data_IF_173818236313
#
_entry.id   IF_173818236313
#
_cell.length_a   1.000
_cell.length_b   1.000
_cell.length_c   1.000
_cell.angle_alpha   90.00
_cell.angle_beta   90.00
_cell.angle_gamma   90.00
#
_symmetry.space_group_name_H-M   'P 1'
#
loop_
_entity.id
_entity.type
_entity.pdbx_description
1 polymer ?
#
# COMPACT_ATOMS: atom_id res chain seq x y z
N UNK A 1 -31.03 -40.88 -15.48
CA UNK A 1 -30.69 -40.25 -14.32
C UNK A 1 -31.63 -39.94 -13.25
N UNK A 2 -31.00 -40.43 -12.22
CA UNK A 2 -31.71 -40.58 -11.06
C UNK A 2 -32.16 -38.95 -10.52
N UNK A 3 -32.72 -39.11 -9.39
CA UNK A 3 -33.23 -37.94 -9.13
C UNK A 3 -31.88 -37.98 -7.95
N UNK A 4 -31.21 -39.14 -7.15
CA UNK A 4 -30.37 -39.07 -6.54
C UNK A 4 -28.76 -38.54 -6.94
N UNK A 5 -28.64 -38.78 -8.40
CA UNK A 5 -27.41 -38.35 -9.34
C UNK A 5 -27.47 -36.91 -9.48
N UNK A 6 -28.40 -35.85 -9.70
CA UNK A 6 -28.78 -34.92 -9.45
C UNK A 6 -28.22 -33.85 -8.22
N UNK A 7 -28.98 -34.47 -7.23
CA UNK A 7 -28.34 -34.20 -5.99
C UNK A 7 -27.19 -34.25 -5.56
N UNK A 8 -26.23 -35.61 -5.70
CA UNK A 8 -24.89 -35.23 -5.59
C UNK A 8 -23.99 -34.44 -6.26
N UNK A 9 -24.26 -34.38 -8.06
CA UNK A 9 -23.76 -33.67 -9.02
C UNK A 9 -24.09 -32.25 -8.13
N UNK A 10 -25.33 -31.58 -7.92
CA UNK A 10 -25.08 -30.07 -7.40
C UNK A 10 -24.41 -30.21 -5.58
N UNK A 11 -24.84 -30.96 -4.72
CA UNK A 11 -23.82 -30.30 -3.60
C UNK A 11 -22.12 -31.00 -4.25
N UNK A 12 -21.63 -31.86 -4.93
CA UNK A 12 -20.25 -32.24 -5.83
C UNK A 12 -20.35 -30.50 -5.99
N UNK A 13 -20.91 -29.55 -6.83
CA UNK A 13 -20.62 -28.48 -7.26
C UNK A 13 -20.34 -27.14 -6.61
N UNK A 14 -21.30 -27.56 -5.28
CA UNK A 14 -21.64 -26.61 -4.70
C UNK A 14 -20.81 -26.37 -3.31
N UNK A 15 -20.25 -27.69 -3.20
CA UNK A 15 -18.86 -27.77 -2.20
C UNK A 15 -17.16 -27.31 -3.13
N UNK A 16 -17.46 -27.59 -4.23
CA UNK A 16 -16.38 -27.05 -5.24
C UNK A 16 -16.18 -25.75 -5.36
N UNK A 17 -17.15 -24.65 -5.28
CA UNK A 17 -17.53 -23.37 -5.28
C UNK A 17 -17.31 -22.73 -3.80
N UNK A 18 -17.35 -23.76 -3.38
CA UNK A 18 -16.94 -22.74 -1.36
C UNK A 18 -15.66 -23.37 -0.73
N UNK A 19 -14.90 -23.87 -1.69
CA UNK A 19 -13.16 -24.41 -1.45
C UNK A 19 -12.15 -23.82 -2.31
N UNK A 20 -13.07 -22.65 -3.38
CA UNK A 20 -12.10 -22.28 -4.08
C UNK A 20 -11.31 -21.35 -3.24
N UNK A 21 -10.41 -21.61 -2.32
CA UNK A 21 -8.99 -20.70 -1.87
C UNK A 21 -9.00 -19.52 -2.78
N UNK A 22 -9.77 -18.82 -2.66
CA UNK A 22 -9.69 -17.15 -3.21
C UNK A 22 -8.04 -16.51 -2.55
N UNK A 23 -7.17 -16.99 -3.62
CA UNK A 23 -5.34 -16.68 -2.75
C UNK A 23 -6.20 -14.84 -2.62
N UNK A 24 -6.13 -14.63 -1.38
CA UNK A 24 -6.42 -12.84 -1.20
C UNK A 24 -5.27 -12.60 -2.48
N UNK A 25 -6.41 -11.31 -2.64
CA UNK A 25 -5.06 -10.86 -4.04
C UNK A 25 -4.35 -10.02 -3.58
N UNK A 26 -2.79 -10.77 -4.42
CA UNK A 26 -1.57 -10.02 -3.91
C UNK A 26 -1.18 -8.36 -4.30
N UNK A 27 -2.34 -7.82 -4.17
CA UNK A 27 -2.47 -6.64 -4.11
C UNK A 27 -1.89 -5.80 -2.57
N UNK A 28 -0.92 -5.05 -2.41
CA UNK A 28 -0.30 -4.84 -1.55
C UNK A 28 -1.56 -4.54 -1.02
N UNK A 29 -1.63 -4.34 0.46
CA UNK A 29 -2.40 -4.09 1.45
C UNK A 29 -2.60 -2.65 0.94
N UNK A 30 -4.12 -1.53 0.49
CA UNK A 30 -3.97 -0.27 0.57
C UNK A 30 -3.65 -0.13 1.30
N UNK A 31 -3.57 1.25 1.92
CA UNK A 31 -3.50 2.15 3.15
C UNK A 31 -5.25 1.82 4.21
N UNK A 32 -4.42 1.31 4.85
CA UNK A 32 -5.70 0.65 6.54
C UNK A 32 -6.31 2.05 6.42
N UNK A 33 -7.85 1.27 6.96
CA UNK A 33 -8.88 2.72 7.58
C UNK A 33 -8.55 3.74 8.63
N UNK A 34 -8.23 4.72 8.93
CA UNK A 34 -8.14 5.11 9.75
C UNK A 34 -9.32 5.56 10.44
N UNK A 35 -8.86 5.59 12.01
CA UNK A 35 -9.37 4.98 13.26
C UNK A 35 -9.10 6.11 14.20
N UNK A 36 -9.58 6.63 15.15
CA UNK A 36 -9.83 7.83 16.21
C UNK A 36 -8.21 7.03 17.30
N UNK A 37 -7.52 8.23 16.75
CA UNK A 37 -6.20 8.02 17.84
C UNK A 37 -5.25 7.39 16.68
N UNK A 38 -5.30 7.23 15.56
CA UNK A 38 -4.43 6.65 14.36
C UNK A 38 -3.39 8.49 14.59
N UNK A 39 -2.06 8.20 14.03
CA UNK A 39 -1.28 8.83 14.08
C UNK A 39 -0.91 10.09 12.60
N UNK A 40 -1.25 11.08 12.92
CA UNK A 40 -1.48 12.22 11.72
C UNK A 40 -0.14 12.74 11.27
N UNK A 41 0.72 12.67 9.94
CA UNK A 41 1.64 13.03 9.20
C UNK A 41 1.50 14.31 8.39
N UNK A 42 2.08 15.42 8.20
CA UNK A 42 2.27 16.19 7.35
C UNK A 42 3.51 15.82 6.13
N UNK A 43 3.08 15.77 5.25
CA UNK A 43 4.07 15.39 3.81
C UNK A 43 5.32 16.00 4.11
N UNK A 44 6.55 15.23 4.18
CA UNK A 44 7.77 16.26 4.23
C UNK A 44 8.59 16.22 3.13
N UNK A 45 8.82 17.52 1.90
CA UNK A 45 9.10 17.39 1.51
C UNK A 45 10.95 17.27 1.07
N UNK A 46 11.09 17.85 2.64
CA UNK A 46 12.92 17.02 2.50
C UNK A 46 13.04 15.31 2.52
N UNK A 47 11.57 14.98 2.98
CA UNK A 47 11.42 13.10 3.40
C UNK A 47 11.37 12.87 1.88
N UNK A 48 11.00 13.64 1.31
CA UNK A 48 10.70 13.15 -0.51
C UNK A 48 11.53 13.19 -1.24
N UNK A 49 12.02 13.95 -1.55
CA UNK A 49 13.91 14.44 -1.42
C UNK A 49 14.65 13.62 -1.45
N UNK A 50 14.92 13.45 0.22
CA UNK A 50 16.04 12.54 0.51
C UNK A 50 15.65 11.12 -0.13
N UNK A 51 14.56 10.67 0.12
CA UNK A 51 13.57 9.13 -0.40
C UNK A 51 14.25 9.20 -2.06
N UNK A 52 13.85 10.19 -2.75
CA UNK A 52 14.28 10.48 -4.27
C UNK A 52 16.02 10.03 -4.54
N UNK A 53 16.84 11.11 -3.78
CA UNK A 53 18.21 10.98 -4.04
C UNK A 53 19.06 9.33 -3.41
N UNK A 54 17.92 8.97 -2.43
CA UNK A 54 18.22 7.29 -2.03
C UNK A 54 18.25 6.55 -3.52
N UNK A 55 17.35 6.47 -3.56
CA UNK A 55 16.46 6.00 -4.95
C UNK A 55 17.32 6.41 -6.25
N UNK A 56 17.57 7.70 -6.35
CA UNK A 56 19.16 7.71 -7.64
C UNK A 56 19.86 6.96 -7.67
N UNK A 57 20.71 7.03 -6.56
CA UNK A 57 21.63 6.65 -5.89
C UNK A 57 21.73 4.84 -6.50
N UNK A 58 21.01 4.30 -5.58
CA UNK A 58 20.66 3.02 -5.60
C UNK A 58 20.63 2.77 -7.02
N UNK A 59 19.64 3.06 -8.02
CA UNK A 59 19.35 2.72 -9.40
C UNK A 59 20.59 2.98 -9.92
N UNK A 60 21.54 4.07 -10.39
CA UNK A 60 22.79 4.57 -11.03
C UNK A 60 23.43 3.21 -10.61
N UNK A 61 23.57 3.03 -9.48
CA UNK A 61 25.05 1.56 -9.16
C UNK A 61 24.56 0.35 -9.89
N UNK A 62 22.96 0.09 -10.03
CA UNK A 62 22.70 -1.23 -10.74
C UNK A 62 22.61 -0.79 -11.85
N UNK A 63 22.75 0.16 -12.97
CA UNK A 63 22.61 0.70 -14.05
C UNK A 63 24.47 0.60 -14.32
N UNK A 64 24.80 1.03 -13.67
CA UNK A 64 26.64 1.21 -13.71
C UNK A 64 26.96 -0.26 -13.93
N UNK A 65 26.90 -1.14 -12.92
CA UNK A 65 26.91 -2.74 -13.20
C UNK A 65 26.50 -3.44 -14.32
N UNK A 66 25.33 -3.33 -14.86
CA UNK A 66 24.38 -3.46 -15.99
C UNK A 66 25.40 -3.14 -17.32
N UNK A 67 25.94 -1.57 -17.38
CA UNK A 67 26.12 -1.34 -18.43
C UNK A 67 27.67 -1.76 -18.49
N UNK A 68 28.68 -1.88 -17.18
CA UNK A 68 29.82 -2.13 -17.52
C UNK A 68 29.89 -3.85 -18.25
N UNK A 69 29.08 -4.69 -17.46
CA UNK A 69 28.91 -6.08 -18.29
C UNK A 69 28.79 -5.96 -19.52
N UNK A 70 27.54 -5.39 -20.19
CA UNK A 70 27.28 -5.09 -21.75
C UNK A 70 28.43 -4.57 -22.42
N UNK A 71 29.69 -3.50 -21.84
CA UNK A 71 30.59 -3.00 -22.26
C UNK A 71 31.43 -3.66 -22.41
N UNK A 72 32.41 -4.81 -21.17
CA UNK A 72 32.73 -5.56 -21.31
C UNK A 72 32.87 -7.02 -22.25
N UNK A 73 31.66 -7.48 -22.40
CA UNK A 73 31.38 -8.36 -23.23
C UNK A 73 30.94 -7.84 -24.49
N UNK A 74 31.00 -6.49 -25.29
CA UNK A 74 31.33 -6.35 -26.06
C UNK A 74 29.53 -5.99 -26.98
N UNK A 75 28.88 -5.61 -26.17
CA UNK A 75 27.52 -5.64 -26.07
C UNK A 75 26.64 -7.02 -26.76
N UNK A 76 27.89 -8.22 -26.27
CA UNK A 76 26.90 -9.99 -26.68
C UNK A 76 26.09 -10.12 -25.23
N UNK A 77 26.34 -9.71 -24.00
CA UNK A 77 24.82 -9.86 -23.25
C UNK A 77 23.92 -9.05 -22.89
N UNK A 78 23.90 -7.93 -23.97
CA UNK A 78 22.63 -7.76 -23.86
C UNK A 78 21.26 -7.77 -23.50
N UNK A 79 20.94 -9.02 -24.58
CA UNK A 79 19.84 -10.20 -24.26
C UNK A 79 19.91 -10.45 -23.29
N UNK A 80 20.80 -10.76 -22.35
CA UNK A 80 20.54 -12.03 -21.20
C UNK A 80 20.54 -10.87 -19.98
N UNK A 81 21.58 -9.35 -19.88
CA UNK A 81 20.87 -8.72 -19.32
C UNK A 81 19.52 -8.25 -19.08
N UNK A 82 19.02 -8.31 -20.25
CA UNK A 82 17.32 -7.62 -20.77
C UNK A 82 16.24 -8.70 -20.59
N UNK A 83 16.98 -9.78 -20.28
CA UNK A 83 16.36 -11.34 -20.03
C UNK A 83 16.20 -11.15 -18.88
N UNK A 84 17.36 -11.16 -18.15
CA UNK A 84 16.93 -11.16 -16.58
C UNK A 84 17.17 -10.43 -15.84
N UNK A 85 16.84 -9.30 -16.29
CA UNK A 85 16.37 -7.80 -15.73
C UNK A 85 15.26 -7.84 -15.63
N UNK A 86 14.13 -8.40 -16.87
CA UNK A 86 12.64 -8.75 -16.82
C UNK A 86 12.49 -10.05 -15.81
N UNK A 87 12.88 -10.63 -16.40
CA UNK A 87 12.41 -12.10 -15.40
C UNK A 87 12.83 -12.01 -13.76
N UNK A 88 13.92 -11.21 -13.64
CA UNK A 88 14.28 -10.64 -12.29
C UNK A 88 13.16 -9.57 -11.54
N UNK A 89 12.92 -9.16 -11.96
CA UNK A 89 11.44 -8.06 -11.77
C UNK A 89 10.47 -8.91 -11.17
N UNK A 90 9.85 -9.64 -11.90
CA UNK A 90 9.11 -10.92 -11.38
C UNK A 90 9.03 -11.63 -10.58
N UNK A 91 10.25 -12.25 -10.72
CA UNK A 91 10.98 -12.99 -9.43
C UNK A 91 10.70 -12.32 -8.00
N UNK A 92 11.42 -10.82 -8.40
CA UNK A 92 11.76 -10.11 -7.24
C UNK A 92 10.85 -9.29 -6.29
N UNK A 93 9.40 -9.23 -6.60
CA UNK A 93 8.49 -8.35 -6.12
C UNK A 93 8.31 -8.27 -4.63
N UNK A 94 8.85 -9.62 -4.30
CA UNK A 94 8.66 -9.23 -2.57
C UNK A 94 9.92 -8.55 -2.12
N UNK A 95 11.28 -8.67 -2.85
CA UNK A 95 12.77 -8.11 -2.26
C UNK A 95 11.87 -6.28 -2.83
N UNK A 96 11.94 -5.82 -4.17
CA UNK A 96 11.51 -4.58 -4.63
C UNK A 96 10.35 -4.21 -3.54
N UNK A 97 9.62 -4.49 -3.59
CA UNK A 97 8.19 -4.16 -2.41
C UNK A 97 9.38 -4.03 -0.52
N UNK A 98 9.89 -5.24 -0.67
CA UNK A 98 10.49 -4.72 1.14
C UNK A 98 11.10 -3.51 0.74
N UNK A 99 12.60 -3.31 -0.41
CA UNK A 99 12.88 -2.14 -0.40
C UNK A 99 12.61 -1.03 -0.86
N UNK A 100 11.27 -0.72 -1.13
CA UNK A 100 10.29 0.30 -1.52
C UNK A 100 9.75 0.92 -0.12
N UNK A 101 9.59 -0.09 0.66
CA UNK A 101 9.08 -0.05 2.06
C UNK A 101 9.97 0.66 2.99
N UNK A 102 11.20 -0.28 2.95
CA UNK A 102 12.74 0.47 3.55
C UNK A 102 12.79 2.40 3.10
N UNK A 103 12.32 2.23 1.93
CA UNK A 103 12.89 3.33 1.70
C UNK A 103 11.73 4.61 1.90
N UNK A 104 10.54 4.43 1.67
CA UNK A 104 9.66 5.14 2.54
C UNK A 104 9.25 5.14 4.06
N UNK A 105 9.85 3.95 4.66
CA UNK A 105 10.04 3.81 6.02
C UNK A 105 10.93 5.01 6.89
N UNK A 106 12.58 5.32 5.71
CA UNK A 106 13.25 6.24 5.87
C UNK A 106 12.82 7.46 5.41
N UNK A 107 12.09 7.82 4.85
CA UNK A 107 11.21 8.70 4.41
C UNK A 107 10.50 9.21 5.42
N UNK A 108 9.77 8.52 5.79
CA UNK A 108 8.85 8.53 7.04
C UNK A 108 9.56 8.86 8.51
N UNK A 109 10.22 8.14 8.92
CA UNK A 109 11.38 8.61 9.83
C UNK A 109 11.76 9.93 10.23
N UNK A 110 12.17 11.10 8.94
CA UNK A 110 12.54 11.79 9.07
C UNK A 110 11.53 12.99 9.28
N UNK A 111 10.10 12.69 9.51
CA UNK A 111 8.97 13.68 10.10
C UNK A 111 8.33 13.12 11.47
N UNK A 112 8.43 13.36 12.51
CA UNK A 112 7.59 13.36 13.75
C UNK A 112 6.09 13.35 13.60
N UNK A 113 5.20 12.06 14.14
CA UNK A 113 3.47 12.45 13.50
C UNK A 113 3.59 14.25 14.82
N UNK A 114 2.50 14.59 13.59
CA UNK A 114 2.11 15.76 13.73
C UNK A 114 0.65 15.97 14.37
N UNK A 115 0.15 15.05 15.14
CA UNK A 115 -0.88 15.09 16.32
C UNK A 115 -1.65 13.56 15.82
N UNK A 116 -2.92 13.70 16.41
CA UNK A 116 -3.82 12.27 16.49
C UNK A 116 -5.56 12.77 16.09
N UNK A 117 -5.80 11.36 15.41
CA UNK A 117 -7.29 11.77 14.92
C UNK A 117 -7.94 11.82 15.99
N UNK A 118 -9.49 12.66 16.79
CA UNK A 118 -9.70 13.13 17.78
C UNK A 118 -10.89 12.14 17.26
N UNK A 119 -12.14 12.17 16.11
CA UNK A 119 -13.27 12.05 16.42
C UNK A 119 -13.80 10.86 15.18
N UNK A 120 -14.60 10.49 15.31
CA UNK A 120 -14.88 9.15 14.41
C UNK A 120 -16.32 9.16 14.25
N UNK A 121 -16.73 7.78 13.53
CA UNK A 121 -17.96 7.25 13.11
C UNK A 121 -19.15 6.95 14.79
N UNK A 122 -19.82 6.92 14.93
CA UNK A 122 -20.67 6.30 16.32
C UNK A 122 -21.25 4.93 15.90
N UNK A 123 -21.04 4.97 14.98
CA UNK A 123 -21.94 3.64 14.74
C UNK A 123 -20.91 2.56 13.86
N UNK A 124 -19.63 2.75 13.22
CA UNK A 124 -18.75 1.99 12.56
C UNK A 124 -17.86 1.89 13.17
N UNK A 125 -17.30 0.80 13.74
CA UNK A 125 -15.70 0.78 14.18
C UNK A 125 -14.77 0.06 13.30
N UNK A 126 -13.72 0.21 13.59
CA UNK A 126 -12.80 -0.46 12.79
C UNK A 126 -11.74 -1.22 13.87
N UNK A 127 -11.44 -2.57 14.41
CA UNK A 127 -10.97 -3.26 15.23
C UNK A 127 -11.23 -2.20 16.67
N UNK A 128 -12.34 -1.78 16.50
CA UNK A 128 -13.25 -1.69 18.20
C UNK A 128 -12.80 -0.42 18.12
N UNK A 129 -12.29 0.73 17.38
CA UNK A 129 -12.19 1.87 17.06
C UNK A 129 -12.88 2.47 16.08
N UNK A 130 -13.93 3.58 17.28
CA UNK A 130 -14.65 4.79 15.69
C UNK A 130 -13.68 5.07 14.83
N UNK A 131 -14.47 4.85 13.35
CA UNK A 131 -13.46 4.61 12.12
C UNK A 131 -13.89 5.99 11.70
N UNK A 132 -12.96 6.78 11.04
CA UNK A 132 -12.54 8.13 10.81
C UNK A 132 -13.35 8.38 9.02
N UNK A 133 -13.97 9.55 8.75
CA UNK A 133 -13.98 10.01 8.06
C UNK A 133 -13.57 11.51 7.67
N UNK A 134 -13.33 11.85 5.72
CA UNK A 134 -13.51 12.86 5.53
C UNK A 134 -13.73 13.62 5.94
N UNK A 135 -13.45 15.17 6.01
CA UNK A 135 -14.66 16.48 5.65
C UNK A 135 -15.60 16.46 7.05
N UNK A 136 -15.89 15.14 7.88
CA UNK A 136 -16.68 15.61 9.16
C UNK A 136 -15.64 15.62 10.19
N UNK A 137 -14.95 14.12 10.32
CA UNK A 137 -13.97 14.13 11.32
C UNK A 137 -12.74 15.19 11.55
N UNK A 138 -12.55 14.99 12.90
CA UNK A 138 -11.28 16.32 13.04
C UNK A 138 -10.15 15.50 13.57
N UNK A 139 -9.19 15.85 13.51
CA UNK A 139 -7.69 15.58 13.59
C UNK A 139 -7.05 17.13 14.92
N UNK A 140 -6.13 16.56 16.30
CA UNK A 140 -5.68 17.17 17.13
C UNK A 140 -4.17 17.59 16.31
N UNK A 141 -3.91 18.42 15.70
CA UNK A 141 -2.61 18.86 14.94
C UNK A 141 -2.17 19.89 15.97
N UNK A 142 -0.92 19.55 16.02
CA UNK A 142 0.18 20.67 16.80
C UNK A 142 1.06 21.36 15.82
N UNK A 143 0.55 21.34 14.68
CA UNK A 143 1.11 22.67 14.25
C UNK A 143 0.15 23.55 13.31
N UNK A 144 -1.10 23.19 13.74
CA UNK A 144 -2.31 24.41 13.59
C UNK A 144 -3.16 24.88 14.54
N UNK A 145 -3.55 26.00 14.69
CA UNK A 145 -4.28 26.37 15.82
C UNK A 145 -5.51 26.04 16.12
N UNK A 146 -6.55 25.45 15.30
CA UNK A 146 -7.92 24.85 15.37
C UNK A 146 -7.71 23.46 14.64
N UNK A 147 -8.34 22.67 15.50
CA UNK A 147 -8.43 20.81 14.61
C UNK A 147 -8.71 21.12 13.31
N UNK A 148 -7.76 20.49 12.43
CA UNK A 148 -8.35 20.45 11.15
C UNK A 148 -9.47 19.42 10.75
N UNK A 149 -10.06 19.39 9.74
CA UNK A 149 -10.68 18.40 9.51
C UNK A 149 -10.26 17.35 8.51
N UNK A 150 -10.51 16.05 8.18
CA UNK A 150 -10.11 15.67 7.16
C UNK A 150 -10.29 15.68 5.84
N UNK A 151 -9.06 16.04 4.86
CA UNK A 151 -9.54 16.78 3.50
C UNK A 151 -9.57 15.61 2.64
N UNK A 152 -9.14 14.36 3.00
CA UNK A 152 -9.43 13.27 2.10
C UNK A 152 -9.73 12.36 2.43
N UNK A 153 -10.36 11.37 1.30
CA UNK A 153 -10.84 10.08 2.21
C UNK A 153 -10.63 9.18 0.55
N UNK A 154 -12.30 8.12 0.56
CA UNK A 154 -12.54 7.55 -0.49
C UNK A 154 -13.08 7.47 -1.66
N UNK A 155 -12.99 7.51 -2.55
CA UNK A 155 -14.19 7.96 -3.23
C UNK A 155 -15.04 6.81 -4.09
N UNK A 156 -15.03 5.50 -3.34
CA UNK A 156 -16.22 4.39 -3.36
C UNK A 156 -16.49 4.08 -2.47
N UNK A 157 -15.92 4.37 -0.99
CA UNK A 157 -16.28 3.89 0.19
C UNK A 157 -16.94 5.20 1.07
N UNK A 158 -17.80 5.26 1.53
CA UNK A 158 -18.82 6.09 2.55
C UNK A 158 -18.86 5.30 3.72
N UNK A 159 -18.56 6.11 4.88
CA UNK A 159 -19.32 6.11 6.18
C UNK A 159 -19.68 6.82 6.38
N UNK A 160 -21.24 6.36 6.67
CA UNK A 160 -22.59 7.45 6.83
C UNK A 160 -22.72 8.57 6.38
N UNK A 161 -22.21 8.43 4.94
CA UNK A 161 -22.33 9.52 3.91
C UNK A 161 -21.40 10.49 3.53
N UNK A 162 -20.29 10.00 4.60
CA UNK A 162 -18.74 10.71 4.33
C UNK A 162 -17.95 9.44 3.28
N UNK A 163 -17.05 10.12 2.95
CA UNK A 163 -15.77 9.56 2.63
C UNK A 163 -15.25 8.72 3.48
N UNK A 164 -14.72 7.55 3.17
CA UNK A 164 -13.93 6.71 4.50
C UNK A 164 -12.43 7.31 4.40
N UNK A 165 -11.86 8.16 5.58
CA UNK A 165 -10.69 8.01 6.10
C UNK A 165 -9.81 7.16 6.03
N UNK A 166 -8.34 7.08 4.93
CA UNK A 166 -7.65 6.26 4.93
C UNK A 166 -5.94 6.77 5.78
N UNK A 167 -5.17 5.79 6.38
CA UNK A 167 -3.87 6.20 6.54
C UNK A 167 -3.32 6.60 5.80
N UNK A 168 -2.84 7.79 5.74
CA UNK A 168 -1.72 8.34 4.86
C UNK A 168 -0.32 7.36 5.05
N UNK A 169 -0.72 6.34 4.62
CA UNK A 169 1.05 5.61 5.12
C UNK A 169 2.26 6.63 3.18
N UNK A 170 2.59 6.61 3.66
CA UNK A 170 3.73 7.01 2.37
C UNK A 170 4.25 5.84 1.49
#
# INVERSE_FOLDING_TARGET
MSLGDEIVTRIARVGAQHTVLVSPPQSVPGPAAARVGDPIKHASFLGALAGAIAGALISAAVFAVAAAVVVGTGGLATVAVIALGTAGTLALGKVISAASSAVTNMVDSIGPPSGVLMTGSPNVFIEGKPAARAIVDTAACNKHPAPPLIAQGSETVFINGSPAARLMTN
#
